data_IF_683606686321
#
_entry.id   IF_683606686321
#
_cell.length_a   1.000
_cell.length_b   1.000
_cell.length_c   1.000
_cell.angle_alpha   90.00
_cell.angle_beta   90.00
_cell.angle_gamma   90.00
#
_symmetry.space_group_name_H-M   'P 1'
#
loop_
_entity.id
_entity.type
_entity.pdbx_description
1 polymer ?
#
# COMPACT_ATOMS: atom_id res chain seq x y z
N UNK A 1 38.80 39.30 72.90
CA UNK A 1 37.91 37.65 72.68
C UNK A 1 36.36 37.74 71.90
N UNK A 2 36.21 38.69 71.65
CA UNK A 2 34.90 38.73 71.04
C UNK A 2 34.72 38.68 69.81
N UNK A 3 36.32 39.57 69.04
CA UNK A 3 36.35 39.34 67.77
C UNK A 3 36.51 38.03 66.64
N UNK A 4 37.83 37.24 67.25
CA UNK A 4 37.68 35.67 66.99
C UNK A 4 36.84 34.71 67.06
N UNK A 5 35.59 35.08 67.83
CA UNK A 5 34.89 34.15 67.27
C UNK A 5 33.60 34.32 66.17
N UNK A 6 33.64 35.45 66.01
CA UNK A 6 32.62 35.89 64.73
C UNK A 6 33.43 35.46 62.76
N UNK A 7 34.51 35.39 63.61
CA UNK A 7 35.43 34.84 62.29
C UNK A 7 35.77 33.36 61.79
N UNK A 8 35.40 32.86 62.78
CA UNK A 8 35.74 31.30 62.90
C UNK A 8 33.84 30.67 62.45
N UNK A 9 32.85 31.36 62.64
CA UNK A 9 31.47 30.85 62.26
C UNK A 9 31.14 31.36 61.01
N UNK A 10 31.65 32.25 60.41
CA UNK A 10 31.52 32.55 59.01
C UNK A 10 31.89 31.74 57.93
N UNK A 11 33.36 31.44 58.42
CA UNK A 11 34.49 30.52 57.48
C UNK A 11 33.53 28.61 57.60
N UNK A 12 33.12 28.64 58.72
CA UNK A 12 32.31 26.94 59.06
C UNK A 12 30.99 27.42 58.09
N UNK A 13 29.94 28.32 57.80
CA UNK A 13 29.06 28.14 56.99
C UNK A 13 29.45 28.40 55.66
N UNK A 14 30.35 29.14 54.97
CA UNK A 14 30.71 29.28 53.89
C UNK A 14 31.51 27.62 53.42
N UNK A 15 31.95 26.84 54.37
CA UNK A 15 32.69 25.48 53.47
C UNK A 15 31.24 24.46 53.75
N UNK A 16 30.42 24.89 54.29
CA UNK A 16 29.22 23.85 54.08
C UNK A 16 28.27 23.61 52.82
N UNK A 17 28.63 25.14 52.35
CA UNK A 17 27.93 25.56 50.96
C UNK A 17 28.45 24.95 49.97
N UNK A 18 30.33 24.82 50.08
CA UNK A 18 31.18 24.66 48.93
C UNK A 18 30.82 22.94 49.02
N UNK A 19 30.31 22.43 49.52
CA UNK A 19 30.38 20.59 49.67
C UNK A 19 28.96 20.01 48.71
N UNK A 20 28.03 21.03 48.47
CA UNK A 20 26.78 20.20 48.25
C UNK A 20 26.95 20.14 46.06
N UNK A 21 28.33 20.76 45.70
CA UNK A 21 28.33 21.11 44.66
C UNK A 21 28.73 19.84 43.55
N UNK A 22 29.26 18.85 44.33
CA UNK A 22 29.25 17.38 43.37
C UNK A 22 28.88 16.30 43.81
N UNK A 23 27.24 16.19 43.53
CA UNK A 23 26.93 15.12 43.50
C UNK A 23 26.99 14.92 41.67
N UNK A 24 27.07 13.31 41.36
CA UNK A 24 27.30 12.93 40.21
C UNK A 24 25.68 13.47 39.34
N UNK A 25 25.83 14.15 38.17
CA UNK A 25 24.86 14.83 37.40
C UNK A 25 24.41 13.43 37.03
N UNK A 26 23.45 13.23 37.40
CA UNK A 26 22.52 11.48 36.78
C UNK A 26 21.65 12.38 36.10
N UNK A 27 22.19 11.43 34.80
CA UNK A 27 21.49 11.95 33.89
C UNK A 27 20.63 10.99 33.51
N UNK A 28 19.50 12.01 33.19
CA UNK A 28 17.61 11.43 33.68
C UNK A 28 17.86 10.43 32.47
N UNK A 29 17.38 9.39 32.74
CA UNK A 29 17.40 8.19 32.04
C UNK A 29 16.16 8.64 30.78
N UNK A 30 16.27 8.06 29.35
CA UNK A 30 15.25 9.37 28.89
C UNK A 30 14.07 8.54 29.58
N UNK A 31 13.05 9.98 29.07
CA UNK A 31 11.32 9.41 29.52
C UNK A 31 11.23 8.63 28.70
N UNK A 32 10.69 7.31 28.85
CA UNK A 32 9.92 6.62 27.45
C UNK A 32 8.47 7.35 27.40
N UNK A 33 7.64 7.64 26.14
CA UNK A 33 6.71 8.39 26.19
C UNK A 33 5.63 7.28 25.26
N UNK A 34 4.47 7.10 26.02
CA UNK A 34 3.19 7.11 25.04
C UNK A 34 3.16 7.72 24.06
N UNK A 35 3.06 7.55 22.41
CA UNK A 35 2.56 8.97 21.71
C UNK A 35 1.12 7.82 20.72
N UNK A 36 0.48 8.48 20.14
CA UNK A 36 -0.37 8.46 18.83
C UNK A 36 0.23 8.32 18.05
N UNK A 37 0.64 7.21 16.89
CA UNK A 37 1.46 7.34 15.61
C UNK A 37 -0.04 6.97 14.83
N UNK A 38 -0.73 8.68 14.20
CA UNK A 38 -1.79 8.39 13.18
C UNK A 38 -1.28 8.04 11.70
N UNK A 39 -1.99 7.03 10.97
CA UNK A 39 -2.03 6.81 9.80
C UNK A 39 -3.14 6.60 9.03
N UNK A 40 -2.75 7.11 7.69
CA UNK A 40 -4.40 7.45 6.78
C UNK A 40 -4.09 6.00 6.07
N UNK A 41 -5.58 5.82 5.41
CA UNK A 41 -5.72 5.23 4.35
C UNK A 41 -6.76 5.60 3.24
N UNK A 42 -6.90 5.34 2.29
CA UNK A 42 -7.14 5.96 0.71
C UNK A 42 -7.93 4.75 0.19
N UNK A 43 -9.41 4.70 -0.27
CA UNK A 43 -9.85 3.65 -0.61
C UNK A 43 -11.47 3.62 -1.25
N UNK A 44 -11.66 2.77 -2.18
CA UNK A 44 -13.37 3.08 -2.27
C UNK A 44 -14.01 2.14 -1.55
N UNK A 45 -14.85 3.43 -0.46
CA UNK A 45 -15.89 2.79 0.35
C UNK A 45 -17.17 2.94 -0.17
N UNK A 46 -17.39 3.67 -1.19
CA UNK A 46 -18.50 3.71 -1.91
C UNK A 46 -18.24 3.36 -3.56
N UNK A 47 -19.33 3.55 -4.50
CA UNK A 47 -19.49 3.14 -5.76
C UNK A 47 -19.39 1.83 -6.19
N UNK A 48 -18.84 1.51 -7.80
CA UNK A 48 -18.61 0.64 -7.87
C UNK A 48 -17.37 -0.96 -7.26
N UNK A 49 -16.56 0.11 -7.08
CA UNK A 49 -15.05 -0.55 -6.10
C UNK A 49 -15.22 -0.98 -4.67
N UNK A 50 -16.73 -0.57 -4.15
CA UNK A 50 -16.78 -0.37 -2.94
C UNK A 50 -16.42 -1.36 -2.15
N UNK A 51 -16.71 -2.59 -2.60
CA UNK A 51 -16.51 -4.00 -1.97
C UNK A 51 -15.06 -4.53 -1.61
N UNK A 52 -14.22 -3.37 -2.32
CA UNK A 52 -12.56 -3.64 -2.23
C UNK A 52 -12.19 -3.29 -0.58
N UNK A 53 -12.93 -1.83 -0.69
CA UNK A 53 -12.65 -0.98 0.88
C UNK A 53 -13.07 -1.39 1.98
N UNK A 54 -14.38 -1.73 1.52
CA UNK A 54 -15.34 -2.43 3.06
C UNK A 54 -14.32 -3.59 2.91
N UNK A 55 -13.74 -4.42 2.46
CA UNK A 55 -13.30 -6.12 2.71
C UNK A 55 -11.80 -5.18 3.37
N UNK A 56 -11.23 -4.45 3.09
CA UNK A 56 -9.94 -4.18 3.17
C UNK A 56 -9.57 -3.46 4.59
N UNK A 57 -10.74 -2.53 4.90
CA UNK A 57 -10.96 -1.41 6.53
C UNK A 57 -10.75 -2.55 7.25
N UNK A 58 -11.65 -3.62 7.92
CA UNK A 58 -11.57 -4.23 8.63
C UNK A 58 -10.52 -5.13 8.87
N UNK A 59 -9.74 -5.44 8.13
CA UNK A 59 -8.51 -5.73 8.64
C UNK A 59 -7.00 -5.04 8.76
N UNK A 60 -7.10 -3.69 8.53
CA UNK A 60 -6.41 -2.90 9.01
C UNK A 60 -6.85 -2.63 10.11
N UNK A 61 -8.06 -2.37 10.31
CA UNK A 61 -8.56 -1.86 12.01
C UNK A 61 -8.13 -3.01 13.01
N UNK A 62 -8.48 -4.49 12.40
CA UNK A 62 -7.48 -5.76 13.62
C UNK A 62 -6.31 -5.25 13.31
N UNK A 63 -5.31 -5.32 12.32
CA UNK A 63 -3.58 -5.08 12.38
C UNK A 63 -3.35 -3.91 13.09
N UNK A 64 -3.80 -2.57 13.38
CA UNK A 64 -3.48 -1.37 14.36
C UNK A 64 -3.84 -2.28 15.88
N UNK A 65 -4.96 -2.81 15.76
CA UNK A 65 -5.79 -3.01 16.99
C UNK A 65 -4.60 -4.15 17.93
N UNK A 66 -4.20 -5.77 16.68
CA UNK A 66 -3.09 -6.35 17.40
C UNK A 66 -1.63 -5.43 18.00
N UNK A 67 -1.34 -4.91 17.02
CA UNK A 67 0.18 -3.99 17.03
C UNK A 67 -0.08 -3.10 18.91
N UNK A 68 -1.35 -2.70 18.79
CA UNK A 68 -1.55 -1.94 19.72
C UNK A 68 -1.27 -2.90 21.70
N UNK A 69 -2.10 -3.69 21.20
CA UNK A 69 -2.33 -4.59 22.00
C UNK A 69 -1.14 -5.30 22.52
N UNK A 70 -0.07 -5.61 21.31
CA UNK A 70 1.63 -5.78 21.68
C UNK A 70 2.31 -4.72 22.25
N UNK A 71 1.74 -3.95 22.89
CA UNK A 71 2.41 -2.44 23.20
C UNK A 71 2.93 -1.35 22.30
N UNK A 72 2.59 -1.79 21.31
CA UNK A 72 2.55 -0.45 20.19
C UNK A 72 3.93 -0.79 19.60
N UNK A 73 4.38 0.57 18.56
CA UNK A 73 5.61 0.83 17.95
C UNK A 73 6.59 1.12 18.52
N UNK A 74 7.49 0.67 18.87
CA UNK A 74 8.69 1.28 19.87
C UNK A 74 9.62 1.80 18.56
N UNK A 75 9.91 3.40 18.65
CA UNK A 75 10.82 4.41 17.92
C UNK A 75 11.64 4.42 18.93
N UNK A 76 12.99 4.68 18.87
CA UNK A 76 14.09 5.14 19.85
C UNK A 76 13.65 4.89 21.47
N UNK A 77 12.98 5.79 21.97
CA UNK A 77 12.71 5.95 23.62
C UNK A 77 11.06 5.86 23.66
N UNK A 78 10.04 6.63 22.58
CA UNK A 78 8.82 6.56 22.20
C UNK A 78 8.37 5.03 21.92
N UNK A 79 6.72 5.10 22.74
CA UNK A 79 6.10 4.08 22.26
C UNK A 79 4.86 4.50 21.47
N UNK A 80 4.56 4.40 19.99
CA UNK A 80 3.14 4.52 19.44
C UNK A 80 2.32 3.46 19.24
N UNK A 81 0.80 4.29 20.01
CA UNK A 81 -0.15 3.66 19.02
C UNK A 81 -0.27 3.87 18.04
N UNK A 82 -1.17 3.24 17.31
CA UNK A 82 -1.92 3.07 16.43
C UNK A 82 -3.03 3.83 16.21
N UNK A 83 -3.32 4.98 15.30
CA UNK A 83 -5.20 5.37 14.96
C UNK A 83 -4.74 5.42 13.57
N UNK A 84 -5.99 5.02 12.99
CA UNK A 84 -6.08 4.64 11.45
C UNK A 84 -7.35 5.94 11.69
N UNK A 85 -6.57 6.78 10.16
CA UNK A 85 -7.87 7.39 9.66
C UNK A 85 -8.38 7.03 8.15
N UNK A 86 -9.60 6.92 7.68
CA UNK A 86 -10.00 6.06 6.52
C UNK A 86 -11.48 7.56 5.30
N UNK A 87 -10.45 7.75 4.76
CA UNK A 87 -11.35 8.56 3.32
C UNK A 87 -11.84 7.90 2.30
N UNK A 88 -12.83 7.99 1.81
CA UNK A 88 -13.71 7.06 0.59
C UNK A 88 -12.59 8.25 -0.57
N UNK A 89 -12.44 7.45 -1.49
CA UNK A 89 -11.51 7.78 -2.66
C UNK A 89 -12.29 8.19 -3.97
N UNK A 90 -13.35 6.76 -3.59
CA UNK A 90 -14.38 6.92 -5.04
C UNK A 90 -14.03 5.87 -5.99
N UNK A 91 -12.73 5.74 -6.23
CA UNK A 91 -11.61 4.63 -7.30
C UNK A 91 -11.44 6.02 -8.19
N UNK A 92 -11.13 7.50 -7.71
CA UNK A 92 -11.26 8.22 -9.09
C UNK A 92 -9.81 9.19 -8.11
N UNK A 93 -8.88 10.14 -9.18
CA UNK A 93 -8.04 10.65 -9.06
C UNK A 93 -8.40 11.60 -7.96
N UNK A 94 -8.80 12.38 -8.63
CA UNK A 94 -9.31 13.37 -8.22
C UNK A 94 -10.30 13.58 -6.49
N UNK A 95 -10.72 12.86 -6.24
CA UNK A 95 -11.46 12.57 -4.69
C UNK A 95 -10.13 11.78 -4.10
N UNK A 96 -9.36 11.14 -4.77
CA UNK A 96 -8.11 10.35 -4.05
C UNK A 96 -7.03 11.40 -3.76
N UNK A 97 -6.64 12.41 -4.49
CA UNK A 97 -5.93 13.73 -4.05
C UNK A 97 -6.44 14.52 -3.12
N UNK A 98 -7.83 14.61 -3.29
CA UNK A 98 -8.42 15.95 -1.96
C UNK A 98 -8.48 15.18 -0.84
N UNK A 99 -8.60 13.41 -0.69
CA UNK A 99 -8.64 12.76 0.53
C UNK A 99 -7.22 12.86 0.86
N UNK A 100 -6.05 12.68 0.23
CA UNK A 100 -4.90 12.90 0.71
C UNK A 100 -4.38 14.12 1.24
N UNK A 101 -4.95 15.15 1.04
CA UNK A 101 -4.63 16.57 1.26
C UNK A 101 -5.19 16.80 3.02
N UNK A 102 -6.86 15.96 2.60
CA UNK A 102 -7.45 16.08 4.46
C UNK A 102 -7.07 15.30 5.46
N UNK A 103 -6.39 14.13 4.67
CA UNK A 103 -5.34 13.20 5.83
C UNK A 103 -4.28 13.64 6.14
N UNK A 104 -2.95 14.83 5.52
CA UNK A 104 -2.18 15.47 5.89
C UNK A 104 -2.64 16.52 6.75
N UNK A 105 -3.40 17.20 6.33
CA UNK A 105 -3.10 18.61 6.42
C UNK A 105 -5.07 18.65 8.11
N UNK A 106 -5.71 18.07 7.79
CA UNK A 106 -6.88 17.99 9.14
C UNK A 106 -6.23 17.11 9.77
N UNK A 107 -6.33 15.63 9.90
CA UNK A 107 -5.62 14.47 10.23
C UNK A 107 -4.63 14.50 11.09
N UNK A 108 -4.01 15.09 10.70
CA UNK A 108 -1.85 15.13 10.68
C UNK A 108 -1.21 14.16 10.35
N UNK A 109 -1.96 13.00 9.67
CA UNK A 109 -0.86 11.43 9.30
C UNK A 109 0.18 11.17 8.55
N UNK A 110 0.92 10.73 9.81
CA UNK A 110 2.55 10.29 9.07
C UNK A 110 2.74 9.72 8.11
N UNK A 111 1.88 8.77 7.44
CA UNK A 111 1.70 8.34 6.54
C UNK A 111 0.54 7.66 5.92
N UNK A 112 0.27 7.55 5.08
CA UNK A 112 -1.04 7.00 4.39
C UNK A 112 -0.58 5.11 3.61
N UNK A 113 -0.75 4.38 4.46
CA UNK A 113 -0.57 2.58 4.68
C UNK A 113 -1.18 1.88 4.26
N UNK A 114 -2.85 2.36 3.31
CA UNK A 114 -3.73 1.32 2.63
C UNK A 114 -4.30 2.23 1.70
N UNK A 115 -3.86 2.04 0.16
CA UNK A 115 -4.26 2.15 -1.07
C UNK A 115 -4.81 1.32 -1.77
N UNK A 116 -6.01 1.19 -2.66
CA UNK A 116 -6.02 0.87 -3.41
C UNK A 116 -7.46 1.47 -4.20
N UNK A 117 -6.75 2.08 -5.27
CA UNK A 117 -7.45 3.04 -6.03
C UNK A 117 -7.09 3.22 -7.48
N UNK A 118 -7.92 4.15 -8.40
CA UNK A 118 -7.11 4.60 -9.94
C UNK A 118 -6.98 5.84 -9.72
N UNK A 119 -5.73 6.26 -9.03
CA UNK A 119 -5.10 7.65 -8.76
C UNK A 119 -3.65 7.94 -7.97
N UNK A 120 -3.31 6.63 -8.07
CA UNK A 120 -1.90 7.31 -7.19
C UNK A 120 -0.80 7.88 -6.91
N UNK A 121 -0.97 8.26 -8.95
CA UNK A 121 0.03 9.63 -9.38
C UNK A 121 -0.63 10.50 -8.54
N UNK A 122 -1.56 11.01 -8.46
CA UNK A 122 -2.48 12.14 -8.17
C UNK A 122 -2.51 12.37 -6.57
N UNK A 123 -2.51 11.10 -5.85
CA UNK A 123 -2.07 11.22 -4.28
C UNK A 123 -0.89 11.08 -4.30
N UNK A 124 0.64 10.97 -4.65
CA UNK A 124 1.92 10.70 -4.88
C UNK A 124 2.27 12.58 -5.21
N UNK A 125 1.82 13.30 -5.94
CA UNK A 125 1.74 14.35 -6.20
C UNK A 125 1.40 15.58 -5.10
N UNK A 126 0.93 15.06 -4.21
CA UNK A 126 0.22 15.61 -2.93
C UNK A 126 1.33 15.35 -1.58
N UNK A 127 1.85 14.05 -1.47
CA UNK A 127 2.27 13.14 -0.55
C UNK A 127 3.97 13.41 -0.57
N UNK A 128 4.45 13.66 -1.87
CA UNK A 128 6.19 13.63 -2.04
C UNK A 128 6.51 15.22 -1.77
N UNK A 129 5.74 16.40 -1.82
CA UNK A 129 5.86 17.61 -1.29
C UNK A 129 5.97 17.79 -0.07
N UNK A 130 5.16 17.04 0.44
CA UNK A 130 4.47 17.25 2.22
C UNK A 130 5.82 16.29 2.68
N UNK A 131 6.88 15.06 2.21
CA UNK A 131 7.28 14.24 2.42
C UNK A 131 6.66 13.00 3.29
N UNK A 132 5.46 12.74 2.72
CA UNK A 132 4.25 11.71 4.30
C UNK A 132 4.61 10.22 2.84
N UNK A 133 5.13 9.77 4.01
CA UNK A 133 5.08 8.33 3.18
C UNK A 133 3.76 7.85 2.67
N UNK A 134 4.04 7.35 0.94
CA UNK A 134 2.36 6.99 0.89
C UNK A 134 2.61 4.83 0.26
N UNK A 135 2.25 4.05 0.76
CA UNK A 135 2.04 3.12 0.88
C UNK A 135 1.14 3.00 -0.28
N UNK A 136 1.35 2.08 -1.27
CA UNK A 136 0.14 1.78 -2.45
C UNK A 136 0.32 0.48 -3.19
N UNK A 137 -0.50 0.59 -3.81
CA UNK A 137 0.16 -0.76 -5.22
C UNK A 137 0.37 0.11 -6.17
N UNK A 138 1.74 -0.72 -7.19
CA UNK A 138 1.90 -0.57 -8.76
C UNK A 138 1.35 -1.63 -9.31
N UNK A 139 0.34 -0.56 -10.24
CA UNK A 139 -0.45 -1.49 -11.29
C UNK A 139 -0.74 -0.55 -12.77
N UNK A 140 -1.22 -0.87 -14.29
CA UNK A 140 -2.33 -0.77 -14.88
C UNK A 140 -1.67 1.14 -14.83
N UNK A 141 -0.66 1.43 -15.05
CA UNK A 141 -0.81 2.99 -15.74
C UNK A 141 -0.13 3.43 -14.19
N UNK A 142 -0.04 3.19 -13.17
CA UNK A 142 1.00 3.78 -11.88
C UNK A 142 1.91 4.17 -12.44
N UNK A 143 2.52 5.68 -13.01
CA UNK A 143 3.71 6.08 -13.45
C UNK A 143 4.61 6.22 -11.77
N UNK A 144 5.21 5.54 -11.34
CA UNK A 144 6.30 5.93 -10.57
C UNK A 144 7.60 6.40 -11.08
N UNK A 145 8.26 7.47 -11.12
CA UNK A 145 9.02 8.06 -11.31
C UNK A 145 10.32 8.40 -9.84
N UNK A 146 10.85 7.26 -9.19
CA UNK A 146 12.30 7.70 -8.56
C UNK A 146 12.66 9.37 -8.39
N UNK A 147 12.74 9.91 -9.65
CA UNK A 147 12.95 11.56 -9.11
C UNK A 147 12.31 12.24 -8.40
N UNK A 148 10.96 11.63 -8.65
CA UNK A 148 9.79 12.45 -8.05
C UNK A 148 8.96 12.25 -7.03
N UNK A 149 9.30 10.41 -7.25
CA UNK A 149 8.24 9.74 -5.98
C UNK A 149 8.70 8.74 -5.09
N UNK A 150 9.96 9.88 -4.37
CA UNK A 150 10.75 9.30 -3.54
C UNK A 150 10.14 9.07 -2.02
N UNK A 151 9.07 9.39 -1.95
CA UNK A 151 8.20 9.12 -0.83
C UNK A 151 7.20 7.73 -1.10
N UNK A 152 7.06 7.48 -2.12
CA UNK A 152 6.33 6.09 -2.44
C UNK A 152 6.63 4.81 -2.49
N UNK A 153 6.13 4.40 -2.10
CA UNK A 153 6.94 2.71 -1.56
C UNK A 153 5.65 1.94 -2.28
N UNK A 154 5.80 0.77 -2.68
CA UNK A 154 4.81 0.22 -3.32
C UNK A 154 5.37 -1.30 -2.96
N UNK A 155 4.11 -2.18 -2.65
CA UNK A 155 4.26 -3.83 -1.99
C UNK A 155 3.64 -4.46 -2.88
N UNK A 156 3.13 -3.76 -4.03
CA UNK A 156 2.70 -5.16 -4.98
C UNK A 156 3.19 -4.88 -6.46
N UNK A 157 3.41 -5.36 -7.45
CA UNK A 157 4.42 -4.94 -8.54
C UNK A 157 3.50 -5.56 -9.28
N UNK A 158 2.27 -5.37 -9.77
CA UNK A 158 0.93 -5.57 -10.24
C UNK A 158 1.37 -5.96 -11.61
N UNK A 159 1.92 -5.17 -12.66
CA UNK A 159 2.78 -4.95 -13.66
C UNK A 159 3.73 -6.01 -13.92
N UNK A 160 4.22 -6.03 -12.92
CA UNK A 160 5.62 -6.87 -12.83
C UNK A 160 5.16 -8.91 -12.56
N UNK A 161 3.37 -8.73 -11.56
CA UNK A 161 3.65 -9.98 -11.40
C UNK A 161 3.18 -10.42 -13.30
N UNK A 162 2.59 -9.49 -14.00
CA UNK A 162 2.23 -10.11 -15.23
C UNK A 162 3.37 -10.27 -16.18
N UNK A 163 4.35 -9.48 -16.06
CA UNK A 163 5.27 -9.87 -16.89
C UNK A 163 6.22 -11.19 -16.83
N UNK A 164 6.07 -11.38 -14.89
CA UNK A 164 6.48 -12.47 -14.06
C UNK A 164 5.49 -13.91 -14.44
N UNK A 165 4.43 -13.72 -15.12
CA UNK A 165 3.82 -14.71 -15.35
C UNK A 165 4.30 -14.82 -16.77
N UNK A 166 4.68 -14.06 -17.78
CA UNK A 166 4.93 -14.29 -18.99
C UNK A 166 6.06 -14.47 -18.94
N UNK A 167 7.17 -14.73 -18.38
CA UNK A 167 8.15 -14.87 -18.14
C UNK A 167 8.32 -16.40 -17.51
N UNK A 168 7.61 -17.09 -16.89
CA UNK A 168 7.10 -18.35 -16.26
C UNK A 168 6.30 -19.12 -17.25
N UNK A 169 5.36 -18.75 -18.09
CA UNK A 169 4.57 -19.30 -19.46
C UNK A 169 6.39 -19.60 -20.20
N UNK A 170 6.61 -18.74 -20.87
CA UNK A 170 8.27 -19.16 -21.87
C UNK A 170 8.79 -20.14 -20.99
N UNK A 171 9.08 -19.97 -19.98
CA UNK A 171 9.93 -21.19 -19.55
C UNK A 171 9.00 -23.14 -18.98
N UNK A 172 8.03 -22.22 -19.26
CA UNK A 172 7.06 -23.77 -19.09
C UNK A 172 6.56 -24.27 -20.28
N UNK A 173 6.62 -23.52 -20.90
CA UNK A 173 5.91 -23.76 -22.65
C UNK A 173 6.81 -23.00 -23.65
N UNK A 174 7.55 -23.42 -24.04
CA UNK A 174 8.43 -22.50 -24.96
C UNK A 174 7.74 -22.54 -26.56
N UNK A 175 6.88 -23.43 -26.68
CA UNK A 175 5.63 -23.21 -27.79
C UNK A 175 4.70 -22.44 -27.65
N UNK A 176 4.29 -21.74 -26.95
CA UNK A 176 3.34 -21.29 -26.91
C UNK A 176 3.35 -20.02 -27.56
N UNK A 177 2.37 -19.25 -28.16
CA UNK A 177 2.58 -18.15 -29.01
C UNK A 177 1.30 -17.27 -28.60
N UNK A 178 -0.19 -17.78 -28.16
CA UNK A 178 -1.13 -16.72 -27.92
C UNK A 178 -1.42 -16.57 -26.39
N UNK A 179 -1.69 -15.34 -25.40
CA UNK A 179 -1.79 -15.41 -24.33
C UNK A 179 -3.46 -14.89 -24.66
N UNK A 180 -4.26 -15.63 -24.27
CA UNK A 180 -5.71 -15.61 -23.65
C UNK A 180 -6.12 -14.67 -22.86
N UNK A 181 -6.41 -13.40 -22.90
CA UNK A 181 -7.03 -12.55 -21.44
C UNK A 181 -8.47 -12.68 -21.43
N UNK A 182 -9.21 -13.12 -19.97
CA UNK A 182 -10.62 -13.26 -19.87
C UNK A 182 -10.74 -12.71 -18.52
N UNK A 183 -11.81 -11.85 -18.58
CA UNK A 183 -12.32 -11.30 -16.92
C UNK A 183 -13.49 -10.21 -17.45
N UNK A 184 -14.39 -10.04 -16.52
CA UNK A 184 -16.16 -9.30 -16.30
C UNK A 184 -15.70 -8.04 -17.18
N UNK A 185 -16.88 -7.60 -17.95
CA UNK A 185 -17.06 -6.88 -18.99
C UNK A 185 -16.78 -5.18 -18.51
N UNK A 186 -16.92 -5.37 -16.94
CA UNK A 186 -16.45 -3.77 -16.30
C UNK A 186 -15.22 -3.88 -16.03
N UNK A 187 -14.37 -4.54 -16.26
CA UNK A 187 -13.17 -5.17 -16.47
C UNK A 187 -12.06 -4.26 -17.75
N UNK A 188 -13.34 -4.29 -18.37
CA UNK A 188 -12.66 -4.38 -19.72
C UNK A 188 -11.91 -2.39 -20.30
N UNK A 189 -12.61 -1.71 -19.63
CA UNK A 189 -12.10 -0.16 -20.02
C UNK A 189 -10.38 0.17 -19.07
N UNK A 190 -10.57 -0.58 -17.43
CA UNK A 190 -9.49 -0.27 -16.85
C UNK A 190 -8.12 -1.12 -17.58
N UNK A 191 -8.71 -2.57 -17.71
CA UNK A 191 -7.86 -3.44 -18.94
C UNK A 191 -6.84 -2.52 -20.25
N UNK A 192 -8.18 -1.61 -21.25
CA UNK A 192 -7.46 -1.16 -21.85
C UNK A 192 -5.91 -0.35 -21.85
N UNK A 193 -7.29 0.64 -20.82
CA UNK A 193 -5.87 2.02 -20.12
C UNK A 193 -4.82 1.11 -19.41
N UNK A 194 -4.70 0.15 -18.74
CA UNK A 194 -3.57 -0.93 -18.14
C UNK A 194 -2.81 -1.48 -18.53
N UNK A 195 -3.22 -2.32 -20.38
CA UNK A 195 -2.79 -3.09 -20.30
C UNK A 195 -1.98 -3.10 -21.87
N UNK A 196 -2.70 -2.03 -22.93
CA UNK A 196 -2.28 -1.72 -24.06
C UNK A 196 -0.91 -1.94 -24.32
N UNK A 197 -0.13 -1.24 -23.68
CA UNK A 197 1.62 -0.80 -23.43
C UNK A 197 1.89 -2.45 -22.57
N UNK A 198 1.63 -2.95 -22.18
CA UNK A 198 2.14 -4.09 -22.09
C UNK A 198 2.09 -4.66 -22.89
N UNK A 199 0.88 -5.55 -23.49
CA UNK A 199 1.10 -5.87 -24.76
C UNK A 199 1.63 -6.25 -25.71
N UNK A 200 2.04 -4.57 -26.20
CA UNK A 200 3.07 -4.48 -26.78
C UNK A 200 4.41 -4.80 -26.66
N UNK A 201 4.58 -4.20 -25.25
CA UNK A 201 6.11 -5.01 -24.63
C UNK A 201 5.97 -6.61 -24.68
N UNK A 202 5.16 -7.41 -24.35
CA UNK A 202 5.06 -8.64 -24.57
C UNK A 202 5.10 -9.52 -25.84
N UNK A 203 4.43 -8.61 -26.79
CA UNK A 203 4.50 -9.15 -28.09
C UNK A 203 6.16 -8.47 -28.45
N UNK A 204 6.46 -7.37 -28.48
CA UNK A 204 7.69 -6.87 -28.67
C UNK A 204 9.18 -7.99 -28.24
N UNK A 205 9.04 -7.75 -26.83
CA UNK A 205 10.71 -8.82 -26.11
C UNK A 205 9.77 -10.23 -26.19
N UNK A 206 8.86 -10.88 -26.45
CA UNK A 206 8.71 -12.24 -26.23
C UNK A 206 8.36 -12.71 -27.68
N UNK A 207 7.46 -12.22 -28.84
CA UNK A 207 6.70 -12.75 -29.89
C UNK A 207 5.37 -13.26 -29.05
N UNK A 208 4.81 -13.05 -28.06
CA UNK A 208 3.51 -13.77 -27.61
C UNK A 208 2.34 -13.07 -28.38
N UNK A 209 1.38 -13.34 -28.52
CA UNK A 209 0.00 -11.96 -28.93
C UNK A 209 -0.49 -12.43 -27.86
N UNK A 210 -1.36 -11.32 -27.45
CA UNK A 210 -2.36 -10.96 -26.38
C UNK A 210 -3.80 -11.22 -27.18
N UNK A 211 -4.73 -11.69 -27.04
CA UNK A 211 -6.54 -12.13 -27.37
C UNK A 211 -6.99 -12.12 -26.09
N UNK A 212 -7.90 -10.73 -26.11
CA UNK A 212 -8.96 -10.31 -25.20
C UNK A 212 -10.06 -11.36 -25.39
N UNK A 213 -11.04 -11.79 -24.47
CA UNK A 213 -12.33 -12.11 -24.55
C UNK A 213 -13.22 -11.26 -22.88
N UNK A 214 -13.84 -11.01 -23.15
CA UNK A 214 -14.89 -10.52 -21.88
C UNK A 214 -16.20 -11.43 -21.73
N UNK A 215 -16.77 -11.26 -20.64
CA UNK A 215 -18.00 -11.80 -20.06
C UNK A 215 -18.85 -11.04 -18.99
N UNK A 216 -19.91 -11.02 -19.62
CA UNK A 216 -20.76 -10.60 -18.33
C UNK A 216 -20.79 -10.90 -17.17
N UNK A 217 -20.62 -9.99 -16.01
CA UNK A 217 -20.41 -10.44 -14.41
C UNK A 217 -22.01 -11.23 -14.47
N UNK A 218 -21.41 -12.45 -13.69
CA UNK A 218 -22.60 -13.48 -12.93
C UNK A 218 -22.53 -14.63 -13.93
N UNK A 219 -21.73 -14.78 -14.86
CA UNK A 219 -21.47 -15.82 -15.99
C UNK A 219 -21.51 -17.14 -15.31
N UNK A 220 -21.89 -18.01 -15.29
CA UNK A 220 -22.01 -19.31 -14.60
C UNK A 220 -21.35 -20.54 -15.71
N UNK A 221 -21.70 -19.89 -16.85
CA UNK A 221 -21.37 -21.05 -18.24
C UNK A 221 -20.42 -20.20 -19.26
N UNK A 222 -18.87 -20.86 -19.30
CA UNK A 222 -17.74 -20.38 -19.92
C UNK A 222 -17.21 -20.82 -20.62
N UNK A 223 -18.15 -21.77 -21.25
CA UNK A 223 -17.78 -22.79 -22.62
C UNK A 223 -17.58 -21.81 -23.85
N UNK A 224 -18.88 -20.62 -24.01
CA UNK A 224 -18.84 -20.07 -25.26
C UNK A 224 -17.33 -19.09 -25.40
N UNK A 225 -16.89 -18.74 -24.59
CA UNK A 225 -15.78 -17.84 -24.24
C UNK A 225 -13.88 -18.87 -24.53
N UNK A 226 -14.38 -19.66 -23.89
CA UNK A 226 -13.86 -21.11 -23.72
C UNK A 226 -13.36 -21.26 -25.63
N UNK A 227 -14.76 -21.83 -26.05
CA UNK A 227 -14.78 -22.25 -27.79
C UNK A 227 -13.84 -20.96 -28.42
N UNK A 228 -14.21 -19.22 -28.19
CA UNK A 228 -13.71 -18.22 -29.12
C UNK A 228 -12.30 -18.25 -28.47
N UNK A 229 -12.06 -18.45 -27.77
CA UNK A 229 -10.36 -18.62 -27.41
C UNK A 229 -9.48 -19.54 -27.80
N UNK A 230 -10.23 -21.38 -28.21
CA UNK A 230 -9.45 -21.88 -28.92
C UNK A 230 -9.57 -21.51 -30.43
N UNK A 231 -10.49 -20.97 -31.22
CA UNK A 231 -10.63 -21.07 -32.20
C UNK A 231 -9.51 -20.01 -32.67
N UNK A 232 -9.39 -19.07 -31.98
CA UNK A 232 -8.49 -17.96 -32.18
C UNK A 232 -7.16 -18.60 -31.94
N UNK A 233 -6.67 -19.44 -31.39
CA UNK A 233 -5.65 -19.96 -31.42
C UNK A 233 -4.64 -19.79 -30.01
N UNK A 234 -5.71 -19.47 -28.73
CA UNK A 234 -5.09 -19.02 -27.25
C UNK A 234 -4.23 -20.35 -27.34
N UNK A 235 -3.10 -20.34 -26.49
CA UNK A 235 -2.90 -21.70 -25.84
C UNK A 235 -2.40 -21.09 -24.41
N UNK A 236 -2.74 -20.28 -23.81
CA UNK A 236 -2.63 -19.77 -22.34
C UNK A 236 -3.86 -19.10 -21.98
N UNK A 237 -3.99 -19.52 -20.84
CA UNK A 237 -5.46 -18.48 -20.61
C UNK A 237 -5.46 -17.88 -19.05
N UNK A 238 -5.57 -16.54 -18.88
CA UNK A 238 -5.14 -15.50 -17.93
C UNK A 238 -6.51 -15.43 -17.37
N UNK A 239 -7.06 -15.44 -16.60
CA UNK A 239 -8.12 -14.89 -15.75
C UNK A 239 -8.12 -13.74 -14.79
N UNK A 240 -8.98 -12.76 -14.50
CA UNK A 240 -9.32 -11.42 -14.07
C UNK A 240 -10.29 -11.73 -13.16
N UNK A 241 -10.89 -12.73 -13.44
CA UNK A 241 -12.40 -12.96 -12.67
C UNK A 241 -12.07 -13.38 -11.27
N UNK A 242 -13.29 -13.48 -10.93
CA UNK A 242 -13.28 -13.86 -9.22
C UNK A 242 -13.15 -15.29 -9.13
N UNK A 243 -12.42 -15.83 -7.53
CA UNK A 243 -12.38 -17.42 -8.04
C UNK A 243 -12.81 -18.56 -7.97
N UNK A 244 -14.38 -17.91 -7.91
CA UNK A 244 -15.51 -18.95 -8.16
C UNK A 244 -15.56 -18.78 -9.79
N UNK A 245 -15.43 -17.63 -10.83
CA UNK A 245 -15.60 -17.49 -11.97
C UNK A 245 -14.31 -18.38 -12.42
N UNK A 246 -13.14 -18.23 -12.17
CA UNK A 246 -11.48 -19.03 -12.45
C UNK A 246 -12.03 -20.83 -12.59
N UNK A 247 -12.62 -20.89 -11.06
CA UNK A 247 -12.78 -22.43 -10.86
C UNK A 247 -13.73 -23.06 -11.64
N UNK A 248 -14.72 -22.00 -12.18
CA UNK A 248 -15.91 -22.54 -13.04
C UNK A 248 -15.60 -22.64 -14.19
N UNK A 249 -14.69 -22.10 -14.67
CA UNK A 249 -13.73 -21.86 -16.53
C UNK A 249 -13.01 -22.79 -16.42
N UNK A 250 -12.30 -23.21 -15.14
CA UNK A 250 -11.25 -24.42 -15.59
C UNK A 250 -11.67 -25.41 -15.11
N UNK A 251 -12.94 -25.57 -14.37
CA UNK A 251 -14.24 -27.01 -14.87
C UNK A 251 -14.45 -26.84 -15.91
N UNK A 252 -15.01 -26.43 -16.70
CA UNK A 252 -15.75 -26.40 -18.05
C UNK A 252 -14.35 -26.80 -19.12
N UNK A 253 -13.25 -26.34 -19.00
CA UNK A 253 -12.54 -26.12 -20.14
C UNK A 253 -11.83 -27.86 -19.96
N UNK A 254 -11.96 -28.52 -18.79
CA UNK A 254 -12.21 -29.98 -18.47
C UNK A 254 -13.18 -31.21 -18.55
N UNK A 255 -13.99 -30.40 -18.75
CA UNK A 255 -15.18 -31.66 -18.74
C UNK A 255 -15.39 -31.77 -20.98
N UNK A 256 -14.84 -32.52 -20.54
CA UNK A 256 -15.37 -33.61 -22.34
C UNK A 256 -16.43 -34.19 -22.55
#
# INVERSE_FOLDING_TARGET
MKKAFLTVGVVLVLSIMLFTACAPAQTAAPVSTVKTLKLGALMPFTGGAAQWGLLMRPEMDVYAELINEDGGIKVGNDTYQIEMHYIDDSFMPAPGAAGARKLIYDEGVTAIVGYFSAGSAAVAGVTNPEKVIFIGRTGSGVNYNPDNDKYMIFGTPSAENVAYQVVAAMKAFPNYKVIGWTAPEAARQAAAEAFDEMDKAIEDRYGLKSYRVYYPEGTTNFTPYIVKMAENGVDLVSSGGSVLEVALLAKQRWAE
#
